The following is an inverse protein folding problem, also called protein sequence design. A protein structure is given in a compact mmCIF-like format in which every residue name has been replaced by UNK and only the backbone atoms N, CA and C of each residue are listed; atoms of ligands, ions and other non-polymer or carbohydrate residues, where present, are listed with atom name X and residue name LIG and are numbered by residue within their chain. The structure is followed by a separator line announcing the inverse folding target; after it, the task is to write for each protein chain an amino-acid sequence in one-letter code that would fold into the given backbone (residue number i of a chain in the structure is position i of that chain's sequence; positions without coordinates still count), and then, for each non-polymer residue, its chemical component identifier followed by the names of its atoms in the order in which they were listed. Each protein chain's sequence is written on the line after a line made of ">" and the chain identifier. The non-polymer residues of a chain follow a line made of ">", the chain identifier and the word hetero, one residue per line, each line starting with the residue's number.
data_IF_998027245642
#
_entry.id   IF_998027245642
#
_cell.length_a   1.000
_cell.length_b   1.000
_cell.length_c   1.000
_cell.angle_alpha   90.00
_cell.angle_beta   90.00
_cell.angle_gamma   90.00
#
_symmetry.space_group_name_H-M   'P 1'
#
loop_
_entity.id
_entity.type
_entity.pdbx_description
1 polymer ?
#
# COMPACT_ATOMS: atom_id res chain seq x y z
N UNK A 1 40.99 -27.00 -43.96
CA UNK A 1 39.80 -27.29 -42.93
C UNK A 1 39.87 -25.94 -42.46
N UNK A 2 38.28 -25.19 -42.70
CA UNK A 2 37.89 -24.04 -42.30
C UNK A 2 37.04 -24.61 -40.44
N UNK A 3 37.71 -23.71 -40.18
CA UNK A 3 36.55 -23.94 -38.66
C UNK A 3 35.96 -22.58 -38.34
N UNK A 4 34.40 -22.48 -38.46
CA UNK A 4 33.56 -21.20 -38.42
C UNK A 4 33.75 -21.04 -36.35
N UNK A 5 34.04 -19.95 -36.65
CA UNK A 5 33.92 -19.07 -35.21
C UNK A 5 32.58 -18.72 -35.57
N UNK A 6 31.66 -18.59 -34.50
CA UNK A 6 30.66 -17.16 -33.97
C UNK A 6 31.04 -16.52 -32.81
N UNK A 7 31.31 -15.47 -32.59
CA UNK A 7 30.82 -14.62 -31.66
C UNK A 7 29.93 -15.15 -30.58
N UNK A 8 30.39 -14.60 -29.44
CA UNK A 8 29.69 -14.91 -27.99
C UNK A 8 29.00 -13.34 -27.98
N UNK A 9 27.88 -13.53 -28.64
CA UNK A 9 26.75 -12.70 -28.15
C UNK A 9 26.40 -12.85 -27.32
N UNK A 10 26.28 -11.99 -25.79
CA UNK A 10 25.76 -11.87 -24.69
C UNK A 10 24.75 -11.22 -24.64
N UNK A 11 23.54 -11.84 -25.11
CA UNK A 11 22.27 -10.67 -24.94
C UNK A 11 22.56 -10.30 -23.34
N UNK A 12 22.68 -8.97 -23.21
CA UNK A 12 22.36 -8.21 -21.99
C UNK A 12 20.49 -7.98 -22.42
N UNK A 13 20.03 -9.09 -21.81
CA UNK A 13 18.42 -8.23 -21.47
C UNK A 13 18.20 -7.81 -20.39
N UNK A 14 17.74 -6.62 -20.77
CA UNK A 14 17.40 -5.52 -19.73
C UNK A 14 16.18 -6.48 -18.64
N UNK A 15 17.02 -6.53 -17.11
CA UNK A 15 15.86 -7.50 -16.63
C UNK A 15 14.86 -5.51 -16.12
N UNK A 16 14.25 -5.56 -17.12
CA UNK A 16 13.19 -4.51 -16.31
C UNK A 16 12.45 -5.10 -14.91
N UNK A 17 13.06 -4.59 -14.10
CA UNK A 17 12.32 -4.44 -12.76
C UNK A 17 10.86 -4.92 -12.79
N UNK A 18 10.51 -5.67 -12.72
CA UNK A 18 9.44 -6.23 -12.87
C UNK A 18 8.56 -5.64 -11.59
N UNK A 19 8.26 -4.13 -11.34
CA UNK A 19 7.39 -4.27 -10.10
C UNK A 19 6.41 -5.07 -10.15
N UNK A 20 6.07 -5.47 -8.72
CA UNK A 20 4.91 -6.05 -8.31
C UNK A 20 3.66 -4.92 -8.50
N UNK A 21 2.99 -6.22 -9.03
CA UNK A 21 1.73 -5.03 -9.79
C UNK A 21 0.68 -4.79 -8.02
N UNK A 22 0.42 -3.51 -8.17
CA UNK A 22 -0.20 -3.07 -6.74
C UNK A 22 -1.98 -2.45 -7.24
N UNK A 23 -2.96 -3.12 -6.64
CA UNK A 23 -4.22 -3.30 -6.07
C UNK A 23 -4.49 -1.70 -5.33
N UNK A 24 -5.41 -0.99 -5.69
CA UNK A 24 -5.95 0.71 -5.57
C UNK A 24 -7.24 0.12 -4.64
N UNK A 25 -7.64 -0.24 -3.43
CA UNK A 25 -9.25 -0.28 -3.28
C UNK A 25 -9.39 1.43 -2.66
N UNK A 26 -10.68 1.85 -2.59
CA UNK A 26 -11.18 3.33 -1.50
C UNK A 26 -11.94 2.39 -0.26
N UNK A 27 -11.62 2.10 0.80
CA UNK A 27 -12.11 1.27 2.05
C UNK A 27 -12.65 1.85 2.81
N UNK A 28 -12.05 3.79 2.57
CA UNK A 28 -13.03 4.66 3.54
C UNK A 28 -13.36 5.46 2.84
N UNK A 29 -14.41 6.65 3.53
CA UNK A 29 -14.96 7.76 2.97
C UNK A 29 -15.53 8.86 4.08
N UNK A 30 -15.08 9.78 4.76
CA UNK A 30 -15.27 10.32 5.97
C UNK A 30 -14.95 11.69 6.14
N UNK A 31 -15.42 12.31 7.43
CA UNK A 31 -14.73 13.49 7.50
C UNK A 31 -13.43 13.47 8.67
N UNK A 32 -13.07 12.16 9.05
CA UNK A 32 -12.07 11.89 10.32
C UNK A 32 -11.97 10.63 9.71
N UNK A 33 -10.53 10.51 10.15
CA UNK A 33 -10.14 9.04 10.14
C UNK A 33 -9.33 8.48 11.58
N UNK A 34 -8.85 7.47 11.89
CA UNK A 34 -8.08 7.18 12.99
C UNK A 34 -7.49 5.95 12.19
N UNK A 35 -6.31 5.99 12.18
CA UNK A 35 -4.99 4.91 11.84
C UNK A 35 -3.98 5.17 12.86
N UNK A 36 -4.23 3.85 12.78
CA UNK A 36 -3.07 3.28 14.13
C UNK A 36 -2.07 1.93 13.52
N UNK A 37 -0.97 1.97 13.63
CA UNK A 37 0.24 0.59 13.62
C UNK A 37 -0.73 -0.39 13.80
N UNK A 38 -0.62 -2.01 13.32
CA UNK A 38 -0.66 -2.64 14.36
C UNK A 38 0.13 -3.31 15.07
N UNK A 39 1.27 -2.63 14.32
CA UNK A 39 2.66 -3.36 15.29
C UNK A 39 3.42 -2.44 15.36
N UNK A 40 4.94 -1.72 15.67
CA UNK A 40 5.94 -0.90 15.51
C UNK A 40 5.21 0.42 15.42
N UNK A 41 5.60 1.17 14.15
CA UNK A 41 5.21 2.23 14.01
C UNK A 41 4.77 2.80 12.72
N UNK A 42 3.82 3.85 11.98
CA UNK A 42 3.65 4.48 10.65
C UNK A 42 4.14 5.60 10.46
N UNK A 43 4.96 5.57 9.46
CA UNK A 43 5.57 6.23 8.74
C UNK A 43 5.14 7.26 7.89
N UNK A 44 4.97 8.54 7.87
CA UNK A 44 4.00 9.68 7.11
C UNK A 44 5.02 10.17 5.90
N UNK A 45 4.44 10.06 4.86
CA UNK A 45 4.94 10.72 4.02
C UNK A 45 3.93 11.74 2.98
N UNK A 46 4.96 13.20 2.30
CA UNK A 46 3.87 13.81 1.39
C UNK A 46 4.30 13.04 -0.06
N UNK A 47 3.25 13.49 -0.75
CA UNK A 47 3.32 12.92 -2.06
C UNK A 47 4.67 12.54 -3.10
N UNK A 48 5.26 14.25 -2.76
CA UNK A 48 6.72 14.31 -3.65
C UNK A 48 7.68 13.72 -2.63
N UNK A 49 7.10 12.44 -1.55
CA UNK A 49 8.25 11.53 -1.12
C UNK A 49 8.90 12.00 0.30
N UNK A 50 8.65 13.20 0.26
CA UNK A 50 8.96 14.38 1.62
C UNK A 50 8.49 13.17 3.09
N UNK A 51 9.45 13.02 3.88
CA UNK A 51 9.01 12.11 5.14
C UNK A 51 8.26 13.59 5.95
N UNK A 52 6.78 12.86 6.98
CA UNK A 52 6.50 13.97 7.72
C UNK A 52 6.42 13.52 8.96
N UNK A 53 7.17 12.68 9.08
CA UNK A 53 7.78 11.60 10.69
C UNK A 53 7.09 10.57 10.25
N UNK A 54 6.94 9.83 11.87
CA UNK A 54 6.72 8.53 12.10
C UNK A 54 5.86 8.55 14.00
N UNK A 55 4.64 7.63 13.52
CA UNK A 55 4.01 7.84 14.88
C UNK A 55 3.83 5.95 15.49
N UNK A 56 4.23 5.96 16.74
CA UNK A 56 3.91 5.20 17.35
C UNK A 56 2.60 4.10 18.10
N UNK A 57 1.69 5.53 18.45
CA UNK A 57 0.13 5.68 18.91
C UNK A 57 -0.72 5.76 17.84
N UNK A 58 -0.59 5.76 16.68
CA UNK A 58 -1.85 6.11 15.66
C UNK A 58 -1.69 7.35 15.34
N UNK A 59 -2.89 8.14 14.73
CA UNK A 59 -3.01 9.70 14.51
C UNK A 59 -4.40 9.54 14.01
N UNK A 60 -4.74 10.14 14.23
CA UNK A 60 -6.33 11.19 13.91
C UNK A 60 -6.28 12.42 13.39
N UNK A 61 -6.76 12.06 11.49
CA UNK A 61 -6.74 13.00 10.47
C UNK A 61 -8.00 13.31 10.46
N UNK A 62 -8.13 14.85 10.32
CA UNK A 62 -9.51 15.88 10.25
C UNK A 62 -9.23 16.69 8.43
N UNK A 63 -10.23 16.83 8.04
CA UNK A 63 -10.19 17.63 7.02
C UNK A 63 -10.37 19.40 7.83
N UNK A 64 -9.23 20.57 7.70
CA UNK A 64 -9.35 21.61 7.97
C UNK A 64 -9.11 22.53 7.04
N UNK A 65 -10.28 23.16 6.37
CA UNK A 65 -10.32 24.03 5.18
C UNK A 65 -10.31 22.89 3.90
N UNK A 66 -8.96 23.30 2.93
CA UNK A 66 -8.61 22.59 2.02
C UNK A 66 -6.83 21.25 2.04
N UNK A 67 -6.69 20.91 3.45
CA UNK A 67 -6.55 20.28 4.13
C UNK A 67 -6.29 19.47 5.15
N UNK A 68 -5.28 18.43 5.58
CA UNK A 68 -5.50 16.91 6.19
C UNK A 68 -4.23 17.69 7.37
N UNK A 69 -5.38 17.75 8.59
CA UNK A 69 -4.71 18.36 9.79
C UNK A 69 -4.72 16.79 10.61
N UNK A 70 -3.96 16.98 11.86
CA UNK A 70 -3.46 15.88 12.55
C UNK A 70 -2.02 15.33 11.97
N UNK A 71 -1.49 15.91 11.28
CA UNK A 71 -0.39 15.69 11.27
C UNK A 71 0.36 16.12 12.17
N UNK A 72 2.11 15.08 12.28
CA UNK A 72 3.26 15.68 13.26
C UNK A 72 4.18 17.11 12.64
N UNK A 73 3.90 16.99 11.54
CA UNK A 73 4.63 18.27 10.45
C UNK A 73 4.05 18.60 9.40
N UNK A 74 3.46 19.92 9.32
CA UNK A 74 2.97 20.39 7.80
C UNK A 74 1.44 20.05 7.78
N UNK A 75 0.95 20.62 6.42
CA UNK A 75 -0.42 20.95 5.83
C UNK A 75 -0.63 20.30 4.58
N UNK A 76 -0.82 19.32 4.47
CA UNK A 76 -0.67 18.41 3.07
C UNK A 76 -2.33 18.36 2.71
N UNK A 77 -2.61 18.04 0.91
CA UNK A 77 -3.89 17.62 0.97
C UNK A 77 -3.69 15.86 0.47
N UNK A 78 -2.84 15.46 0.69
CA UNK A 78 -2.59 13.86 0.20
C UNK A 78 -1.26 13.43 0.95
N UNK A 79 -1.38 12.07 1.43
CA UNK A 79 -0.60 11.64 2.70
C UNK A 79 -0.51 10.38 2.39
N UNK A 80 0.93 9.45 2.19
CA UNK A 80 1.35 8.02 2.52
C UNK A 80 1.67 7.94 4.00
N UNK A 81 0.91 6.61 4.11
CA UNK A 81 0.90 5.94 5.66
C UNK A 81 1.57 5.06 5.38
N UNK A 82 2.63 4.31 5.70
CA UNK A 82 3.65 3.46 5.97
C UNK A 82 3.68 2.38 6.80
N UNK A 83 2.79 1.09 7.41
CA UNK A 83 3.74 0.05 8.16
C UNK A 83 5.34 0.68 8.02
N UNK A 84 6.07 0.01 9.28
CA UNK A 84 7.26 0.27 9.27
C UNK A 84 7.31 -1.10 11.27
N UNK A 85 7.58 -2.25 10.69
CA UNK A 85 8.59 -2.69 9.57
C UNK A 85 7.67 -2.92 8.32
N UNK A 86 8.29 -3.35 7.48
CA UNK A 86 8.33 -3.33 6.11
C UNK A 86 6.60 -4.49 6.40
N UNK A 87 5.82 -4.73 5.25
CA UNK A 87 4.82 -5.49 5.19
C UNK A 87 4.39 -6.29 6.32
N UNK A 88 3.72 -5.48 7.51
CA UNK A 88 2.97 -5.29 8.28
C UNK A 88 1.74 -4.83 7.73
N UNK A 89 0.95 -3.90 9.11
CA UNK A 89 -0.73 -4.12 8.87
C UNK A 89 -0.65 -2.46 9.44
N UNK A 90 -1.75 -2.01 9.58
CA UNK A 90 -2.42 -0.85 10.06
C UNK A 90 -3.90 -1.28 10.60
N UNK A 91 -4.39 -0.37 11.44
CA UNK A 91 -5.65 -0.13 11.66
C UNK A 91 -6.00 1.00 11.00
N UNK A 92 -7.00 0.98 10.05
CA UNK A 92 -8.34 1.90 9.97
C UNK A 92 -8.92 1.95 10.33
N UNK A 93 -9.85 2.77 11.59
CA UNK A 93 -11.12 2.65 12.31
C UNK A 93 -10.95 1.61 12.71
N UNK A 94 -12.09 0.56 12.96
CA UNK A 94 -12.28 -0.42 13.49
C UNK A 94 -11.63 -2.06 12.34
N UNK A 95 -10.67 -1.48 11.22
CA UNK A 95 -10.26 -2.81 10.20
C UNK A 95 -8.94 -2.69 10.00
N UNK A 96 -8.31 -4.04 9.84
CA UNK A 96 -7.10 -4.19 9.91
C UNK A 96 -6.87 -4.74 8.28
N UNK A 97 -6.09 -3.43 7.85
CA UNK A 97 -5.52 -3.74 6.49
C UNK A 97 -4.02 -4.13 6.55
N UNK A 98 -3.49 -4.36 5.09
CA UNK A 98 -2.06 -5.23 4.90
C UNK A 98 -1.53 -3.74 3.73
N UNK A 99 -0.60 -3.52 3.63
CA UNK A 99 0.32 -2.74 2.83
C UNK A 99 0.32 -1.14 3.26
N UNK A 100 -0.22 -0.30 1.89
CA UNK A 100 0.39 1.45 2.41
C UNK A 100 -1.55 1.93 2.33
N UNK A 101 -1.13 2.89 3.07
CA UNK A 101 -2.66 3.97 3.05
C UNK A 101 -2.36 5.26 2.10
N UNK A 102 -3.03 5.28 1.50
CA UNK A 102 -2.80 6.82 0.82
C UNK A 102 -4.02 7.60 1.32
N UNK A 103 -3.93 9.17 1.88
CA UNK A 103 -5.09 9.41 2.50
C UNK A 103 -5.15 10.87 1.60
N UNK A 104 -6.37 10.73 0.98
CA UNK A 104 -6.63 12.79 0.05
C UNK A 104 -7.67 13.26 0.31
N UNK A 105 -7.98 14.47 0.24
CA UNK A 105 -8.40 15.46 0.16
C UNK A 105 -9.50 15.11 -1.04
N UNK A 106 -10.69 15.15 -0.99
CA UNK A 106 -11.72 14.91 -2.38
C UNK A 106 -12.88 15.42 -1.87
N UNK A 107 -13.43 16.46 -2.15
CA UNK A 107 -15.26 17.42 -2.07
C UNK A 107 -15.37 17.46 -0.70
N UNK A 108 -14.13 18.21 0.22
CA UNK A 108 -14.22 18.26 1.43
C UNK A 108 -14.62 17.17 2.37
N UNK A 109 -14.03 15.58 1.99
CA UNK A 109 -13.87 14.71 2.64
C UNK A 109 -12.19 13.82 2.48
N UNK A 110 -12.08 13.55 3.38
CA UNK A 110 -10.77 12.10 3.52
C UNK A 110 -11.24 10.84 2.66
N UNK A 111 -10.72 10.73 1.90
CA UNK A 111 -10.51 9.06 0.79
C UNK A 111 -9.66 8.87 1.43
N UNK A 112 -9.76 7.20 2.05
CA UNK A 112 -8.60 6.73 2.59
C UNK A 112 -8.42 5.48 1.31
N UNK A 113 -7.44 5.14 0.41
CA UNK A 113 -6.92 4.25 -0.36
C UNK A 113 -6.14 3.41 0.05
N UNK A 114 -6.47 2.23 0.17
CA UNK A 114 -5.21 0.89 0.37
C UNK A 114 -4.85 0.66 -0.76
N UNK A 115 -3.57 0.45 -1.18
CA UNK A 115 -2.74 -0.30 -1.56
C UNK A 115 -1.71 -0.91 -1.46
N UNK A 116 -1.99 -1.83 -1.98
CA UNK A 116 -1.08 -3.39 -1.35
C UNK A 116 -0.55 -4.10 -3.02
N UNK A 117 0.07 -4.79 -2.48
CA UNK A 117 0.85 -5.56 -4.12
C UNK A 117 -0.54 -6.77 -4.13
N UNK A 118 -0.53 -7.08 -5.49
CA UNK A 118 -1.27 -8.33 -5.57
C UNK A 118 -1.05 -9.82 -5.53
N UNK A 119 0.08 -9.99 -5.28
CA UNK A 119 0.21 -11.11 -4.15
C UNK A 119 -0.61 -10.83 -3.08
N UNK A 120 0.10 -10.07 -2.47
CA UNK A 120 -0.86 -9.54 -0.46
C UNK A 120 -2.43 -9.83 -0.85
N UNK A 121 -3.01 -9.62 -2.17
CA UNK A 121 -4.28 -9.38 -2.38
C UNK A 121 -5.06 -10.49 -2.98
N UNK A 122 -4.22 -11.80 -3.71
CA UNK A 122 -5.09 -12.50 -4.31
C UNK A 122 -5.49 -13.86 -2.92
N UNK A 123 -4.38 -13.98 -2.08
CA UNK A 123 -5.01 -14.94 -0.98
C UNK A 123 -6.10 -14.57 -0.08
N UNK A 124 -6.72 -13.08 0.24
CA UNK A 124 -7.26 -12.82 0.63
C UNK A 124 -8.62 -12.44 0.14
N UNK A 125 -8.89 -12.42 -1.23
CA UNK A 125 -10.18 -12.68 -2.11
C UNK A 125 -10.47 -14.19 -2.73
N UNK A 126 -9.54 -14.68 -2.79
CA UNK A 126 -9.33 -16.41 -3.34
C UNK A 126 -10.26 -17.30 -2.40
N UNK A 127 -9.66 -16.71 -1.29
CA UNK A 127 -10.08 -17.63 0.09
C UNK A 127 -11.60 -17.51 0.51
N UNK A 128 -12.20 -16.17 0.22
CA UNK A 128 -13.46 -15.97 0.70
C UNK A 128 -14.28 -15.86 -0.38
N UNK A 129 -13.77 -16.00 -2.24
CA UNK A 129 -15.33 -16.25 -3.11
C UNK A 129 -14.93 -17.90 -3.58
N UNK A 130 -14.22 -18.67 -3.16
CA UNK A 130 -13.77 -20.18 -3.48
C UNK A 130 -15.02 -20.82 -3.14
N UNK A 131 -15.85 -21.51 -4.02
CA UNK A 131 -16.91 -22.98 -3.65
C UNK A 131 -15.99 -23.46 -2.87
N UNK A 132 -16.77 -23.97 -1.81
CA UNK A 132 -16.65 -25.32 -1.55
C UNK A 132 -16.33 -27.01 -2.36
N UNK A 133 -16.16 -26.69 -3.42
CA UNK A 133 -16.50 -27.49 -4.17
C UNK A 133 -14.97 -27.80 -4.93
N UNK A 134 -14.11 -27.01 -4.92
CA UNK A 134 -13.37 -26.77 -5.73
C UNK A 134 -12.13 -27.43 -5.27
N UNK A 135 -11.17 -28.23 -6.06
CA UNK A 135 -10.29 -29.46 -5.59
C UNK A 135 -9.29 -28.36 -4.78
N UNK A 136 -8.54 -29.06 -3.48
CA UNK A 136 -7.70 -28.59 -2.74
C UNK A 136 -6.53 -27.67 -3.30
N UNK A 137 -6.11 -28.60 -4.25
CA UNK A 137 -4.91 -28.07 -5.20
C UNK A 137 -4.86 -26.76 -5.97
N UNK A 138 -6.20 -25.99 -5.69
CA UNK A 138 -6.52 -24.51 -6.42
C UNK A 138 -6.66 -23.47 -5.04
N UNK A 139 -6.32 -23.96 -3.62
CA UNK A 139 -6.32 -23.38 -2.43
C UNK A 139 -4.47 -22.92 -2.26
N UNK A 140 -3.58 -23.89 -3.43
CA UNK A 140 -2.37 -23.88 -3.36
C UNK A 140 -1.96 -22.39 -3.66
N UNK A 141 -1.19 -21.46 -3.22
CA UNK A 141 -0.41 -20.03 -3.83
C UNK A 141 0.80 -20.12 -4.00
#
# INVERSE_FOLDING_TARGET
>A
MAWNSPLLMALLLPFALVREPEVRVLVEEAAALRVSPAEGRLVLQASNGRSLGAVAGGLTLRVEGNEIAGLPAGSISELWISPEPPNDSFWLQQRRYRGRLLVRLEKGRLQAINRLGIESYLPSVVGAEMPPQWPLEALRV
#
